data_IF_338748917055
#
_entry.id   IF_338748917055
#
_cell.length_a   1.000
_cell.length_b   1.000
_cell.length_c   1.000
_cell.angle_alpha   90.00
_cell.angle_beta   90.00
_cell.angle_gamma   90.00
#
_symmetry.space_group_name_H-M   'P 1'
#
loop_
_entity.id
_entity.type
_entity.pdbx_description
1 polymer ?
#
# COMPACT_ATOMS: atom_id res chain seq x y z
N UNK A 1 -1.33 5.97 23.43
CA UNK A 1 -0.68 6.24 22.06
C UNK A 1 0.83 6.89 22.51
N UNK A 2 1.42 6.11 21.36
CA UNK A 2 3.19 5.81 22.15
C UNK A 2 3.33 6.86 20.63
N UNK A 3 4.75 7.92 21.27
CA UNK A 3 5.43 8.43 20.17
C UNK A 3 5.45 8.32 18.33
N UNK A 4 5.89 6.76 18.44
CA UNK A 4 6.14 6.21 17.09
C UNK A 4 4.97 6.23 16.57
N UNK A 5 3.36 5.83 17.04
CA UNK A 5 2.36 5.20 16.27
C UNK A 5 2.02 7.06 16.01
N UNK A 6 2.17 7.78 16.73
CA UNK A 6 1.49 9.45 16.30
C UNK A 6 2.44 9.52 15.04
N UNK A 7 3.74 9.23 14.90
CA UNK A 7 5.13 9.80 14.33
C UNK A 7 4.42 8.95 12.50
N UNK A 8 4.25 7.80 12.71
CA UNK A 8 3.33 6.82 11.94
C UNK A 8 2.21 7.57 10.83
N UNK A 9 1.52 8.06 12.55
CA UNK A 9 -0.15 8.30 11.91
C UNK A 9 0.22 9.83 11.04
N UNK A 10 1.41 10.46 11.39
CA UNK A 10 1.24 11.79 10.86
C UNK A 10 2.01 11.75 8.91
N UNK A 11 2.82 10.29 9.05
CA UNK A 11 3.49 10.36 7.53
C UNK A 11 2.39 9.93 6.82
N UNK A 12 1.38 9.37 6.86
CA UNK A 12 0.61 8.87 6.33
C UNK A 12 -0.55 9.83 5.97
N UNK A 13 -0.94 10.70 6.95
CA UNK A 13 -1.28 12.05 6.57
C UNK A 13 -0.79 13.03 5.99
N UNK A 14 0.35 12.96 5.93
CA UNK A 14 1.09 14.08 4.83
C UNK A 14 0.90 13.95 3.40
N UNK A 15 0.59 14.71 3.01
CA UNK A 15 -0.29 14.56 1.53
C UNK A 15 1.34 14.40 0.32
N UNK A 16 2.57 14.89 0.55
CA UNK A 16 3.90 14.37 0.25
C UNK A 16 4.04 13.20 0.61
N UNK A 17 3.76 12.36 1.39
CA UNK A 17 4.09 10.81 1.63
C UNK A 17 2.80 10.10 1.47
N UNK A 18 1.81 9.88 2.04
CA UNK A 18 0.55 9.62 1.90
C UNK A 18 -0.24 9.71 0.55
N UNK A 19 -1.06 9.11 0.16
CA UNK A 19 -1.55 8.38 -1.09
C UNK A 19 -3.18 8.06 -0.61
N UNK A 20 -4.09 8.37 -1.07
CA UNK A 20 -5.66 7.81 -1.16
C UNK A 20 -5.83 6.41 -1.64
N UNK A 21 -6.41 5.72 -1.52
CA UNK A 21 -6.46 4.59 -1.85
C UNK A 21 -7.97 3.35 -1.87
N UNK A 22 -8.30 3.25 -2.28
CA UNK A 22 -9.82 2.63 -2.00
C UNK A 22 -8.89 0.90 -1.96
N UNK A 23 -9.17 0.18 -0.32
CA UNK A 23 -9.10 -0.87 0.20
C UNK A 23 -10.42 -1.83 0.11
N UNK A 24 -9.79 -3.44 -1.47
CA UNK A 24 -11.50 -3.68 -0.99
C UNK A 24 -10.73 -5.22 -0.55
N UNK A 25 -11.24 -5.73 0.46
CA UNK A 25 -11.37 -7.47 1.04
C UNK A 25 -12.01 -8.13 -0.19
N UNK A 26 -11.78 -9.44 -0.18
CA UNK A 26 -12.15 -10.27 -0.54
C UNK A 26 -13.78 -10.15 -0.79
N UNK A 27 -14.44 -9.92 -1.00
CA UNK A 27 -16.12 -10.23 -0.95
C UNK A 27 -16.39 -9.09 -0.24
N UNK A 28 -15.69 -7.74 0.22
CA UNK A 28 -15.92 -6.87 1.42
C UNK A 28 -16.46 -5.73 0.59
N UNK A 29 -16.78 -4.86 1.22
CA UNK A 29 -16.89 -3.21 0.72
C UNK A 29 -16.00 -2.38 1.01
N UNK A 30 -15.94 -1.76 -0.45
CA UNK A 30 -14.64 -0.55 -0.12
C UNK A 30 -14.64 0.22 0.97
N UNK A 31 -13.44 0.48 0.87
CA UNK A 31 -12.99 1.55 1.89
C UNK A 31 -11.81 2.45 1.73
N UNK A 32 -11.92 3.43 1.87
CA UNK A 32 -11.00 4.58 1.87
C UNK A 32 -9.90 4.10 2.77
N UNK A 33 -8.72 3.77 2.14
CA UNK A 33 -7.67 4.03 3.37
C UNK A 33 -6.36 4.86 2.86
N UNK A 34 -5.53 5.14 3.14
CA UNK A 34 -4.21 5.88 3.02
C UNK A 34 -2.94 5.51 2.71
N UNK A 35 -2.51 4.89 1.96
CA UNK A 35 -1.06 4.14 1.86
C UNK A 35 0.33 5.12 1.45
N UNK A 36 1.24 4.27 1.69
CA UNK A 36 2.50 4.95 1.36
C UNK A 36 3.46 4.02 0.78
N UNK A 37 4.03 4.69 -0.28
CA UNK A 37 4.69 4.10 -1.70
C UNK A 37 6.10 3.47 -1.04
N UNK A 38 6.61 2.09 -1.29
CA UNK A 38 7.81 2.05 -0.86
C UNK A 38 8.27 2.07 -2.34
N UNK A 39 9.45 2.88 -2.60
CA UNK A 39 9.57 3.31 -3.78
C UNK A 39 10.58 1.87 -4.44
N UNK A 40 10.14 1.84 -5.62
CA UNK A 40 11.17 0.65 -6.28
C UNK A 40 12.41 1.29 -6.31
N UNK A 41 13.06 0.85 -5.79
CA UNK A 41 14.76 1.17 -6.73
C UNK A 41 14.62 0.49 -8.24
N UNK A 42 15.21 1.88 -9.10
CA UNK A 42 15.31 1.91 -10.52
C UNK A 42 13.98 2.36 -11.37
N UNK A 43 13.75 3.29 -11.12
CA UNK A 43 13.21 3.83 -13.01
C UNK A 43 13.57 3.66 -13.81
N UNK A 44 14.20 2.42 -14.16
CA UNK A 44 15.34 2.38 -16.27
C UNK A 44 14.20 3.43 -16.93
N UNK A 45 14.71 4.04 -17.42
CA UNK A 45 13.97 4.40 -19.05
C UNK A 45 14.46 3.60 -19.84
N UNK A 46 14.01 2.73 -20.86
CA UNK A 46 14.15 2.53 -21.66
C UNK A 46 12.80 2.80 -23.03
N UNK A 47 12.34 3.76 -24.08
CA UNK A 47 11.77 4.34 -24.93
C UNK A 47 10.67 4.48 -24.03
N UNK A 48 9.85 4.73 -25.47
CA UNK A 48 8.08 5.04 -24.96
C UNK A 48 7.29 3.93 -24.03
N UNK A 49 8.09 3.06 -23.97
CA UNK A 49 7.19 2.09 -23.18
C UNK A 49 7.79 2.36 -21.61
N UNK A 50 6.65 2.45 -21.18
CA UNK A 50 6.77 2.00 -19.65
C UNK A 50 6.91 0.84 -18.80
N UNK A 51 8.13 0.29 -19.03
CA UNK A 51 8.32 -1.04 -18.58
C UNK A 51 8.06 -0.69 -16.66
N UNK A 52 6.83 -0.71 -16.05
CA UNK A 52 6.98 -0.87 -14.60
C UNK A 52 7.39 -2.37 -14.19
N UNK A 53 8.74 -2.41 -13.48
CA UNK A 53 8.80 -3.17 -12.95
C UNK A 53 8.22 -3.90 -11.81
N UNK A 54 7.41 -4.82 -12.26
CA UNK A 54 6.17 -5.11 -11.18
C UNK A 54 6.22 -5.83 -10.11
N UNK A 55 6.92 -4.72 -9.21
CA UNK A 55 6.23 -5.05 -7.50
C UNK A 55 6.21 -3.67 -6.86
N UNK A 56 4.67 -3.29 -7.26
CA UNK A 56 4.01 -1.99 -6.68
C UNK A 56 4.10 -2.88 -5.13
N UNK A 57 5.30 -2.02 -4.12
CA UNK A 57 5.09 -2.39 -2.90
C UNK A 57 4.63 -1.27 -2.09
N UNK A 58 3.65 -1.13 -1.35
CA UNK A 58 3.18 -0.33 -0.54
C UNK A 58 3.31 -0.43 1.15
N UNK A 59 2.92 0.64 2.15
CA UNK A 59 2.84 0.43 3.44
C UNK A 59 1.19 0.69 3.40
N UNK A 60 0.44 -0.43 3.93
CA UNK A 60 -0.76 0.26 5.03
C UNK A 60 -0.81 0.40 6.47
N UNK A 61 -1.74 0.91 6.86
CA UNK A 61 -1.80 1.04 8.30
C UNK A 61 -2.94 0.06 8.82
N UNK A 62 -2.03 -0.29 9.84
CA UNK A 62 -2.83 -1.53 10.45
C UNK A 62 -4.33 -1.01 11.09
N UNK A 63 -4.33 0.12 11.58
CA UNK A 63 -5.29 1.04 12.05
C UNK A 63 -6.50 0.75 11.29
N UNK A 64 -6.46 0.92 10.14
CA UNK A 64 -7.51 0.57 8.50
C UNK A 64 -7.68 -0.45 8.04
N UNK A 65 -6.54 -1.34 7.88
CA UNK A 65 -6.88 -2.62 7.44
C UNK A 65 -5.97 -3.18 8.47
N UNK A 66 -7.01 -3.83 9.46
CA UNK A 66 -6.80 -5.04 10.32
C UNK A 66 -5.72 -6.36 9.97
N UNK A 67 -6.33 -6.59 8.37
CA UNK A 67 -6.08 -7.98 8.42
C UNK A 67 -6.02 -8.42 7.10
N UNK A 68 -4.81 -7.41 5.85
CA UNK A 68 -4.78 -7.56 4.50
C UNK A 68 -4.83 -9.06 4.20
N UNK A 69 -5.23 -9.60 3.30
CA UNK A 69 -4.77 -10.74 2.88
C UNK A 69 -4.22 -10.67 1.46
N UNK A 70 -3.81 -12.08 1.14
CA UNK A 70 -3.52 -12.46 -0.77
C UNK A 70 -4.47 -12.22 -1.17
N UNK A 71 -5.11 -11.96 -2.36
CA UNK A 71 -5.71 -11.47 -3.37
C UNK A 71 -7.03 -10.43 -2.90
N UNK A 72 -6.70 -9.39 -1.76
CA UNK A 72 -7.07 -8.18 -1.80
C UNK A 72 -7.04 -7.57 -2.82
N UNK A 73 -8.09 -6.43 -3.09
CA UNK A 73 -8.06 -5.62 -4.34
C UNK A 73 -7.43 -4.00 -3.26
N UNK A 74 -6.66 -3.25 -3.92
CA UNK A 74 -6.39 -1.98 -3.88
C UNK A 74 -6.49 -1.61 -5.25
N UNK A 75 -7.43 0.03 -4.82
CA UNK A 75 -7.33 0.75 -6.15
C UNK A 75 -6.46 2.13 -5.76
N UNK A 76 -5.41 2.44 -6.32
CA UNK A 76 -5.00 3.98 -6.28
C UNK A 76 -4.76 4.80 -7.46
N UNK A 77 -5.23 5.86 -8.12
CA UNK A 77 -4.93 6.85 -8.82
C UNK A 77 -6.36 6.43 -10.00
N UNK A 78 -6.90 5.19 -9.90
CA UNK A 78 -8.07 4.96 -10.80
C UNK A 78 -7.51 3.50 -11.43
N UNK A 79 -6.14 3.05 -11.32
CA UNK A 79 -5.64 1.92 -11.15
C UNK A 79 -5.54 0.57 -10.28
N UNK A 80 -5.98 -0.73 -10.48
CA UNK A 80 -6.49 -1.53 -10.09
C UNK A 80 -5.43 -2.82 -9.42
N UNK A 81 -5.24 -3.43 -8.54
CA UNK A 81 -4.38 -4.06 -7.79
C UNK A 81 -4.98 -5.11 -7.19
N UNK A 82 -4.24 -6.39 -6.72
CA UNK A 82 -4.17 -7.28 -6.09
C UNK A 82 -3.04 -7.67 -5.11
N UNK A 83 -3.31 -7.70 -3.81
CA UNK A 83 -1.97 -7.96 -2.83
C UNK A 83 -1.44 -9.33 -3.18
N UNK A 84 -0.27 -9.54 -3.81
CA UNK A 84 0.43 -10.91 -3.90
C UNK A 84 1.08 -11.46 -2.91
N UNK A 85 1.48 -12.51 -2.43
CA UNK A 85 2.56 -13.02 -1.30
C UNK A 85 1.61 -12.41 -0.16
N UNK A 86 2.54 -13.28 0.91
CA UNK A 86 1.73 -12.93 2.18
C UNK A 86 2.12 -11.34 3.20
N UNK A 87 1.16 -10.29 3.43
CA UNK A 87 1.53 -9.15 4.39
C UNK A 87 2.18 -9.20 5.02
N UNK A 88 3.31 -8.27 5.45
CA UNK A 88 4.62 -8.62 6.59
C UNK A 88 4.07 -7.38 7.61
N UNK A 89 4.18 -7.52 8.85
CA UNK A 89 3.88 -6.48 9.60
C UNK A 89 5.52 -5.74 10.21
N UNK A 90 5.08 -4.67 10.38
CA UNK A 90 6.27 -4.29 10.94
C UNK A 90 6.53 -4.69 12.32
N UNK A 91 7.94 -4.05 12.87
CA UNK A 91 7.93 -4.74 14.32
C UNK A 91 7.67 -4.15 15.25
N UNK A 92 6.56 -2.62 15.04
CA UNK A 92 6.05 -1.85 16.05
C UNK A 92 4.47 -2.44 15.67
N UNK A 93 4.09 -3.41 14.85
CA UNK A 93 3.13 -3.71 14.75
C UNK A 93 1.54 -2.65 13.82
N UNK A 94 2.45 -1.52 13.66
CA UNK A 94 1.41 -0.55 13.32
C UNK A 94 1.31 -0.77 11.87
N UNK A 95 2.14 -0.95 11.20
CA UNK A 95 2.09 -1.24 9.31
C UNK A 95 2.43 -2.57 8.75
N UNK A 96 1.43 -2.77 7.62
CA UNK A 96 1.67 -3.98 6.86
C UNK A 96 2.50 -3.65 5.16
N UNK A 97 3.35 -4.27 5.04
CA UNK A 97 4.15 -4.09 4.10
C UNK A 97 3.40 -5.01 3.13
N UNK A 98 3.04 -4.96 2.05
CA UNK A 98 2.52 -5.56 1.09
C UNK A 98 3.12 -5.70 -0.56
N UNK A 99 2.73 -6.22 -0.80
CA UNK A 99 3.34 -6.90 -2.77
C UNK A 99 2.02 -6.56 -3.07
N UNK A 100 2.39 -5.78 -4.56
CA UNK A 100 0.94 -5.77 -5.67
C UNK A 100 1.59 -6.23 -6.86
N UNK A 101 0.63 -6.86 -7.53
CA UNK A 101 0.34 -6.85 -9.01
C UNK A 101 -0.71 -6.59 -9.16
N UNK A 102 -0.87 -5.54 -10.79
CA UNK A 102 -2.25 -5.50 -11.63
C UNK A 102 -3.12 -6.51 -11.72
N UNK A 103 -4.05 -6.49 -11.05
CA UNK A 103 -5.66 -6.62 -11.26
C UNK A 103 -5.83 -7.62 -12.71
#
# INVERSE_FOLDING_TARGET
MSAFAAAVGALFADPNIGRDAVYIADGGVPQLVRIVARRADAVTDFGDARLWSETTRIDLRVAEVPNPRPGDRIEIDGDAFLIQGEPVRDRERLVWTVDLRPA
#
